data_IF_754959575563
#
_entry.id   IF_754959575563
#
_cell.length_a   1.000
_cell.length_b   1.000
_cell.length_c   1.000
_cell.angle_alpha   90.00
_cell.angle_beta   90.00
_cell.angle_gamma   90.00
#
_symmetry.space_group_name_H-M   'P 1'
#
loop_
_entity.id
_entity.type
_entity.pdbx_description
1 polymer ?
#
# COMPACT_ATOMS: atom_id res chain seq x y z
N UNK A 1 5.27 -5.58 10.87
CA UNK A 1 6.10 -5.16 9.97
C UNK A 1 7.11 -4.29 10.68
N UNK A 2 8.53 -4.38 10.43
CA UNK A 2 9.95 -3.91 10.78
C UNK A 2 10.36 -3.52 9.36
N UNK A 3 10.16 -2.52 9.18
CA UNK A 3 10.79 -2.13 7.71
C UNK A 3 12.39 -1.98 8.30
N UNK A 4 13.16 -2.75 7.63
CA UNK A 4 14.50 -3.10 8.03
C UNK A 4 15.24 -2.01 6.99
N UNK A 5 15.87 -1.04 8.32
CA UNK A 5 16.44 0.28 7.68
C UNK A 5 17.63 -0.16 6.46
N UNK A 6 17.76 -1.24 5.97
CA UNK A 6 18.96 -1.94 5.24
C UNK A 6 18.54 -1.68 3.97
N UNK A 7 17.46 -1.53 3.63
CA UNK A 7 17.01 -1.76 2.32
C UNK A 7 17.10 -0.98 1.07
N UNK A 8 16.73 0.10 1.90
CA UNK A 8 16.94 1.52 1.15
C UNK A 8 18.20 2.47 0.67
N UNK A 9 19.21 1.78 1.89
CA UNK A 9 20.73 1.97 2.14
C UNK A 9 21.47 1.37 2.15
N UNK A 10 21.62 1.22 0.40
CA UNK A 10 23.09 1.07 -0.26
C UNK A 10 23.53 1.54 -1.69
N UNK A 11 23.89 2.47 -1.92
CA UNK A 11 24.63 3.41 -2.96
C UNK A 11 24.55 4.65 -2.49
N UNK A 12 26.18 5.02 -2.57
CA UNK A 12 26.79 6.75 -2.27
C UNK A 12 27.08 6.99 -0.80
N UNK A 13 28.34 7.27 -0.49
CA UNK A 13 29.25 7.22 0.68
C UNK A 13 28.72 8.98 -0.05
N UNK A 14 27.95 9.84 0.65
CA UNK A 14 27.23 11.11 0.45
C UNK A 14 26.19 11.39 1.29
N UNK A 15 25.96 12.43 2.18
CA UNK A 15 25.30 12.18 3.14
C UNK A 15 23.57 12.70 2.54
N UNK A 16 23.19 11.69 1.87
CA UNK A 16 21.55 12.29 1.53
C UNK A 16 20.92 11.65 2.59
N UNK A 17 20.10 12.47 3.12
CA UNK A 17 19.17 12.24 4.18
C UNK A 17 18.09 12.23 3.24
N UNK A 18 17.45 11.28 2.61
CA UNK A 18 16.10 10.79 2.28
C UNK A 18 14.74 11.81 2.87
N UNK A 19 14.39 12.51 2.11
CA UNK A 19 13.14 13.53 2.87
C UNK A 19 12.27 12.42 4.03
N UNK A 20 12.05 11.29 3.15
CA UNK A 20 11.29 10.21 4.32
C UNK A 20 11.75 10.13 5.53
N UNK A 21 13.20 9.94 6.09
CA UNK A 21 14.00 9.45 6.80
C UNK A 21 13.81 10.32 7.91
N UNK A 22 14.41 11.40 7.47
CA UNK A 22 14.33 13.10 8.39
C UNK A 22 12.91 13.11 8.94
N UNK A 23 11.65 12.51 8.34
CA UNK A 23 10.18 13.25 8.56
C UNK A 23 10.07 12.03 9.46
N UNK A 24 10.63 10.90 9.59
CA UNK A 24 9.95 9.21 9.88
C UNK A 24 11.06 9.34 11.29
N UNK A 25 11.89 9.94 11.45
CA UNK A 25 12.81 9.98 12.80
C UNK A 25 12.25 11.51 13.59
N UNK A 26 11.55 12.51 13.18
CA UNK A 26 11.04 13.80 13.39
C UNK A 26 9.53 13.10 14.58
N UNK A 27 8.86 12.17 13.32
CA UNK A 27 7.48 11.53 13.81
C UNK A 27 7.90 10.39 14.90
N UNK A 28 8.85 9.97 14.94
CA UNK A 28 8.89 8.51 15.70
C UNK A 28 9.62 9.69 17.26
N UNK A 29 9.85 10.47 17.51
CA UNK A 29 10.59 11.38 18.60
C UNK A 29 9.27 12.35 19.05
N UNK A 30 8.57 12.98 18.13
CA UNK A 30 7.26 13.83 18.48
C UNK A 30 6.02 12.86 19.13
N UNK A 31 5.60 11.48 18.33
CA UNK A 31 4.71 10.88 18.56
C UNK A 31 5.04 9.20 19.20
N UNK A 32 5.79 9.05 20.14
CA UNK A 32 6.52 8.24 20.73
C UNK A 32 5.99 6.65 20.43
N UNK A 33 4.57 7.02 20.91
CA UNK A 33 3.05 5.85 21.08
C UNK A 33 2.68 5.34 19.63
N UNK A 34 2.83 6.36 18.84
CA UNK A 34 2.63 6.09 17.15
C UNK A 34 3.16 4.80 16.39
N UNK A 35 2.54 4.04 16.12
CA UNK A 35 3.13 2.79 15.04
C UNK A 35 3.17 3.19 13.64
N UNK A 36 4.28 3.80 13.58
CA UNK A 36 4.38 4.24 11.79
C UNK A 36 4.27 3.26 11.52
N UNK A 37 3.19 2.52 10.22
CA UNK A 37 3.04 1.39 9.09
C UNK A 37 3.60 1.51 7.90
N UNK A 38 3.90 2.52 7.55
CA UNK A 38 4.24 2.76 6.01
C UNK A 38 3.95 4.22 5.71
N UNK A 39 4.21 4.26 4.23
CA UNK A 39 4.68 5.80 3.66
C UNK A 39 3.35 5.25 2.63
N UNK A 40 2.53 6.71 2.08
CA UNK A 40 1.45 5.91 1.53
C UNK A 40 1.73 6.37 0.39
N UNK A 41 2.95 7.15 -0.01
CA UNK A 41 3.44 7.38 -1.21
C UNK A 41 4.21 5.96 -2.16
N UNK A 42 5.00 5.24 -1.43
CA UNK A 42 5.07 4.16 -1.51
C UNK A 42 4.31 2.87 -1.66
N UNK A 43 3.06 3.06 -0.97
CA UNK A 43 1.86 2.23 -0.90
C UNK A 43 1.32 2.63 -2.47
N UNK A 44 1.01 3.53 -2.82
CA UNK A 44 0.83 4.22 -4.20
C UNK A 44 1.47 3.69 -5.53
N UNK A 45 3.03 3.72 -5.17
CA UNK A 45 3.97 3.30 -6.16
C UNK A 45 3.68 1.28 -6.02
N UNK A 46 3.39 1.47 -5.51
CA UNK A 46 3.73 -0.48 -5.82
C UNK A 46 2.42 -1.13 -6.15
N UNK A 47 1.38 -0.69 -5.69
CA UNK A 47 0.00 -0.47 -5.99
C UNK A 47 0.21 -0.27 -7.64
N UNK A 48 0.55 0.75 -8.05
CA UNK A 48 0.77 1.15 -9.10
C UNK A 48 1.63 0.63 -10.43
N UNK A 49 2.54 -0.04 -9.78
CA UNK A 49 3.85 -0.81 -10.13
C UNK A 49 2.73 -2.34 -10.90
N UNK A 50 2.10 -2.77 -9.97
CA UNK A 50 0.89 -3.51 -10.13
C UNK A 50 0.24 -3.58 -10.95
N UNK A 51 -0.62 -2.71 -10.96
CA UNK A 51 -1.45 -2.16 -11.99
C UNK A 51 -0.73 -2.03 -13.66
N UNK A 52 -0.10 -1.41 -13.86
CA UNK A 52 1.10 -1.68 -15.14
C UNK A 52 1.65 -3.04 -15.34
N UNK A 53 1.71 -4.21 -14.36
CA UNK A 53 2.30 -5.32 -14.75
C UNK A 53 1.25 -6.23 -15.15
N UNK A 54 -0.51 -5.82 -14.75
CA UNK A 54 -1.23 -6.82 -15.29
C UNK A 54 -1.58 -6.07 -16.13
N UNK A 55 -0.92 -5.38 -17.08
CA UNK A 55 -1.44 -5.12 -18.28
C UNK A 55 -2.65 -3.94 -18.49
N UNK A 56 -2.58 -2.89 -17.25
CA UNK A 56 -4.00 -2.31 -17.10
C UNK A 56 -3.53 -0.80 -16.92
N UNK A 57 -2.47 -0.49 -17.96
CA UNK A 57 -1.64 0.76 -18.38
C UNK A 57 -2.89 1.97 -18.90
N UNK A 58 -3.37 0.91 -19.81
CA UNK A 58 -4.24 2.06 -21.13
C UNK A 58 -5.79 1.93 -20.16
N UNK A 59 -6.30 1.20 -19.50
CA UNK A 59 -7.65 1.17 -19.11
C UNK A 59 -7.04 2.56 -17.78
N UNK A 60 -6.28 2.71 -17.05
CA UNK A 60 -5.96 3.78 -15.73
C UNK A 60 -5.85 5.13 -16.34
N UNK A 61 -5.06 5.15 -17.67
CA UNK A 61 -4.82 6.36 -18.22
C UNK A 61 -6.36 6.77 -18.92
N UNK A 62 -7.14 5.38 -19.64
CA UNK A 62 -8.37 6.05 -19.86
C UNK A 62 -9.57 7.21 -18.51
N UNK A 63 -9.16 7.08 -17.32
CA UNK A 63 -9.90 7.72 -16.41
C UNK A 63 -11.11 7.31 -16.47
N UNK A 64 -11.69 5.88 -16.76
CA UNK A 64 -12.88 5.08 -16.43
C UNK A 64 -13.21 4.79 -15.10
N UNK A 65 -13.88 3.81 -15.54
CA UNK A 65 -14.55 2.57 -13.85
C UNK A 65 -13.66 2.35 -13.41
N UNK A 66 -12.37 1.52 -14.24
CA UNK A 66 -11.20 0.93 -13.52
C UNK A 66 -10.25 1.84 -13.40
N UNK A 67 -10.07 2.85 -13.64
CA UNK A 67 -9.14 4.05 -12.92
C UNK A 67 -10.11 4.47 -11.43
N UNK A 68 -11.38 4.88 -11.57
CA UNK A 68 -11.62 4.78 -10.14
C UNK A 68 -11.60 4.03 -9.27
N UNK A 69 -12.05 2.81 -9.42
CA UNK A 69 -11.71 1.71 -8.80
C UNK A 69 -10.66 1.56 -8.00
N UNK A 70 -9.60 1.70 -9.24
CA UNK A 70 -7.72 1.51 -8.55
C UNK A 70 -7.29 2.63 -8.03
N UNK A 71 -8.04 3.58 -8.36
CA UNK A 71 -7.61 5.10 -7.54
C UNK A 71 -8.41 5.11 -6.02
N UNK A 72 -9.41 4.36 -5.46
CA UNK A 72 -9.90 4.11 -4.31
C UNK A 72 -9.46 3.05 -3.73
N UNK A 73 -8.98 1.80 -4.46
CA UNK A 73 -7.96 0.57 -3.92
C UNK A 73 -6.69 1.82 -3.10
N UNK A 74 -6.06 2.80 -3.84
CA UNK A 74 -4.98 3.38 -3.65
C UNK A 74 -4.87 4.01 -2.30
N UNK A 75 -6.45 4.72 -2.08
CA UNK A 75 -7.02 5.69 -1.46
C UNK A 75 -7.11 4.78 0.16
N UNK A 76 -7.31 3.57 0.24
CA UNK A 76 -7.45 2.97 1.66
C UNK A 76 -6.73 3.22 2.62
N UNK A 77 -5.60 3.53 2.77
CA UNK A 77 -5.13 3.92 3.75
C UNK A 77 -5.28 5.61 4.06
N UNK A 78 -5.69 6.11 3.66
CA UNK A 78 -7.02 7.41 4.50
C UNK A 78 -8.02 7.12 4.82
N UNK A 79 -8.54 6.06 4.99
CA UNK A 79 -9.53 5.49 5.92
C UNK A 79 -9.25 5.21 7.33
N UNK A 80 -10.32 5.77 8.52
CA UNK A 80 -10.55 5.47 9.90
C UNK A 80 -9.55 3.82 9.99
N UNK A 81 -8.97 3.42 10.63
CA UNK A 81 -8.48 2.01 10.73
C UNK A 81 -9.96 0.80 10.65
N UNK A 82 -10.53 1.18 11.47
CA UNK A 82 -11.90 0.70 11.18
C UNK A 82 -12.98 0.62 10.25
N UNK A 83 -12.17 1.11 8.92
CA UNK A 83 -13.24 1.28 7.76
C UNK A 83 -12.36 0.73 6.72
N UNK A 84 -10.79 0.05 7.12
CA UNK A 84 -10.08 0.04 6.28
C UNK A 84 -10.55 -1.59 5.47
N UNK A 85 -10.59 -2.32 6.82
CA UNK A 85 -10.93 -4.06 5.94
C UNK A 85 -12.31 -4.21 5.30
N UNK A 86 -13.62 -3.29 5.81
CA UNK A 86 -14.69 -3.65 5.48
C UNK A 86 -14.52 -2.74 4.13
N UNK A 87 -13.93 -1.99 3.41
CA UNK A 87 -13.96 -0.97 2.57
C UNK A 87 -13.15 -2.10 1.32
N UNK A 88 -12.15 -2.78 2.07
CA UNK A 88 -11.61 -3.70 0.95
C UNK A 88 -12.06 -4.91 0.52
N UNK A 89 -13.24 -5.88 1.29
CA UNK A 89 -13.77 -6.77 1.49
C UNK A 89 -14.97 -6.54 0.21
N UNK A 90 -15.38 -5.31 0.63
CA UNK A 90 -16.42 -4.59 -0.42
C UNK A 90 -15.68 -4.39 -1.83
N UNK A 91 -14.81 -3.92 -1.82
CA UNK A 91 -14.03 -3.62 -2.98
C UNK A 91 -13.48 -5.53 -3.76
N UNK A 92 -13.62 -6.06 -2.38
CA UNK A 92 -12.90 -7.94 -3.27
C UNK A 92 -13.74 -8.43 -3.85
N UNK A 93 -15.17 -8.20 -3.76
CA UNK A 93 -16.43 -8.70 -4.45
C UNK A 93 -16.79 -7.88 -5.47
N UNK A 94 -16.19 -6.89 -5.57
CA UNK A 94 -16.26 -5.62 -6.78
C UNK A 94 -15.64 -6.63 -7.91
N UNK A 95 -14.38 -6.89 -7.62
CA UNK A 95 -13.63 -7.40 -8.21
C UNK A 95 -13.11 -8.90 -8.95
N UNK A 96 -14.37 -9.55 -8.50
CA UNK A 96 -14.35 -11.07 -7.98
C UNK A 96 -15.57 -11.48 -9.15
N UNK A 97 -16.15 -10.37 -9.07
CA UNK A 97 -17.55 -10.01 -9.76
C UNK A 97 -16.86 -9.50 -11.49
N UNK A 98 -16.30 -8.96 -11.36
CA UNK A 98 -15.28 -8.68 -13.24
C UNK A 98 -13.95 -9.65 -13.59
N UNK A 99 -13.21 -9.94 -12.55
CA UNK A 99 -12.35 -11.25 -12.89
C UNK A 99 -10.67 -10.56 -13.24
N UNK A 100 -10.23 -11.20 -13.57
CA UNK A 100 -9.06 -10.62 -14.38
C UNK A 100 -7.71 -10.10 -14.30
N UNK A 101 -6.99 -9.34 -14.91
CA UNK A 101 -5.96 -8.24 -14.57
C UNK A 101 -6.49 -7.23 -13.00
N UNK A 102 -8.12 -6.79 -12.52
CA UNK A 102 -8.43 -5.96 -11.67
C UNK A 102 -8.23 -6.86 -10.39
N UNK A 103 -9.06 -8.14 -10.66
CA UNK A 103 -8.66 -8.76 -9.18
C UNK A 103 -7.39 -9.43 -8.78
N UNK A 104 -6.29 -9.74 -10.07
CA UNK A 104 -4.89 -9.69 -9.80
C UNK A 104 -4.37 -8.62 -8.61
N UNK A 105 -4.81 -7.24 -9.09
CA UNK A 105 -4.55 -6.29 -8.22
C UNK A 105 -5.07 -6.44 -6.73
N UNK A 106 -6.30 -6.68 -6.59
CA UNK A 106 -6.81 -6.51 -5.27
C UNK A 106 -6.04 -7.70 -4.91
N UNK A 107 -6.12 -9.18 -4.94
CA UNK A 107 -5.30 -10.05 -4.29
C UNK A 107 -3.92 -9.94 -4.13
N UNK A 108 -3.23 -8.96 -5.04
CA UNK A 108 -1.72 -8.90 -4.68
C UNK A 108 -1.90 -7.45 -2.94
N UNK A 109 -3.14 -6.93 -3.25
CA UNK A 109 -2.82 -5.61 -2.00
C UNK A 109 -3.51 -6.77 -0.98
N UNK A 110 -4.22 -7.97 -1.14
CA UNK A 110 -4.87 -8.52 0.10
C UNK A 110 -3.69 -9.21 0.54
N UNK A 111 -3.00 -9.82 -0.35
CA UNK A 111 -1.62 -10.62 0.94
C UNK A 111 -0.51 -9.69 0.97
N UNK A 112 -0.41 -8.66 0.44
CA UNK A 112 0.82 -8.16 1.09
C UNK A 112 0.50 -7.14 2.16
N UNK A 113 -0.93 -6.76 2.59
CA UNK A 113 -0.79 -6.05 3.49
C UNK A 113 -2.01 -6.33 4.15
N UNK A 114 -3.45 -6.88 3.92
CA UNK A 114 -4.50 -7.29 4.48
C UNK A 114 -4.05 -8.67 5.69
N UNK A 115 -3.85 -9.32 4.98
CA UNK A 115 -3.57 -10.72 5.67
C UNK A 115 -1.88 -10.89 6.22
N UNK A 116 -1.59 -10.24 6.15
CA UNK A 116 0.19 -10.37 6.94
C UNK A 116 -0.45 -9.79 8.30
N UNK A 117 -0.97 -8.98 8.61
CA UNK A 117 -1.76 -8.94 10.29
C UNK A 117 -2.24 -9.95 11.02
N UNK A 118 -2.88 -10.61 10.17
CA UNK A 118 -3.66 -12.13 10.89
C UNK A 118 -2.43 -13.80 11.27
N UNK A 119 -1.47 -13.37 10.58
CA UNK A 119 -0.34 -14.39 10.70
C UNK A 119 0.93 -13.49 11.99
N UNK A 120 0.73 -12.60 12.39
CA UNK A 120 1.67 -11.51 13.47
C UNK A 120 1.00 -11.39 14.67
N UNK A 121 -0.60 -12.05 14.43
CA UNK A 121 -1.56 -12.10 16.03
C UNK A 121 -1.57 -13.67 16.25
N UNK A 122 -1.74 -14.37 15.57
CA UNK A 122 -1.66 -15.77 15.82
C UNK A 122 -0.03 -16.41 16.29
N UNK A 123 0.75 -15.50 16.54
CA UNK A 123 2.28 -15.87 17.03
C UNK A 123 2.85 -15.04 18.17
N UNK A 124 1.38 -14.42 18.99
CA UNK A 124 1.24 -14.07 20.25
C UNK A 124 0.77 -14.56 21.03
#
# INVERSE_FOLDING_TARGET
MRFRHTDIMKEGSGGFVTLIYSAWQAIRQLYPRATVKGCVFHWNQRVYRKVLNEGLATAYAAKGDKFLFLRKLMSLPYLPSEHIIPAFEQMMLQAEEVGGPLLNVVHYVERTWIHVEARELERL
#
